data_IF_257296775412
#
_entry.id   IF_257296775412
#
_cell.length_a   1.000
_cell.length_b   1.000
_cell.length_c   1.000
_cell.angle_alpha   90.00
_cell.angle_beta   90.00
_cell.angle_gamma   90.00
#
_symmetry.space_group_name_H-M   'P 1'
#
loop_
_entity.id
_entity.type
_entity.pdbx_description
1 polymer ?
#
# COMPACT_ATOMS: atom_id res chain seq x y z
N UNK A 1 -4.58 22.44 -0.18
CA UNK A 1 -4.48 21.03 -0.16
C UNK A 1 -5.03 20.42 -1.16
N UNK A 2 -3.68 20.55 -1.87
CA UNK A 2 -3.78 19.65 -3.81
C UNK A 2 -4.27 18.49 -3.66
N UNK A 3 -5.02 18.02 -4.56
CA UNK A 3 -5.86 16.43 -4.59
C UNK A 3 -4.72 15.80 -5.28
N UNK A 4 -3.39 15.75 -5.23
CA UNK A 4 -2.20 15.27 -5.85
C UNK A 4 -1.66 14.20 -4.34
N UNK A 5 -2.51 14.59 -3.24
CA UNK A 5 -1.94 13.96 -2.42
C UNK A 5 -3.14 12.83 -1.37
N UNK A 6 -4.00 13.27 -1.83
CA UNK A 6 -5.46 12.32 -1.51
C UNK A 6 -5.40 11.35 -1.70
N UNK A 7 -5.11 11.16 -3.10
CA UNK A 7 -5.15 9.19 -3.42
C UNK A 7 -4.19 8.52 -2.33
N UNK A 8 -3.57 8.97 -2.63
CA UNK A 8 -2.00 7.91 -1.50
C UNK A 8 -2.19 8.09 -0.17
N UNK A 9 -3.25 9.27 0.65
CA UNK A 9 -3.36 9.31 1.80
C UNK A 9 -4.78 8.15 2.02
N UNK A 10 -5.48 8.39 1.05
CA UNK A 10 -6.53 7.38 1.13
C UNK A 10 -5.91 6.08 0.84
N UNK A 11 -5.22 5.33 0.29
CA UNK A 11 -4.37 4.68 -0.03
C UNK A 11 -3.58 3.89 1.42
N UNK A 12 -2.93 4.45 2.00
CA UNK A 12 -2.16 4.15 2.38
C UNK A 12 -2.92 4.31 4.39
N UNK A 13 -4.46 4.90 4.63
CA UNK A 13 -5.46 4.67 5.78
C UNK A 13 -6.25 3.71 5.59
N UNK A 14 -7.01 2.65 3.83
CA UNK A 14 -6.86 1.93 4.02
C UNK A 14 -6.40 0.64 4.00
N UNK A 15 -5.15 1.10 3.74
CA UNK A 15 -4.06 -0.09 4.54
C UNK A 15 -3.83 -0.23 5.79
N UNK A 16 -3.62 0.56 6.11
CA UNK A 16 -3.44 0.63 7.63
C UNK A 16 -4.57 -0.06 8.03
N UNK A 17 -5.69 0.10 8.04
CA UNK A 17 -6.93 -0.54 8.46
C UNK A 17 -7.22 -1.72 8.28
N UNK A 18 -6.79 -2.51 6.91
CA UNK A 18 -6.65 -3.57 6.51
C UNK A 18 -5.80 -4.55 7.01
N UNK A 19 -4.54 -4.10 7.00
CA UNK A 19 -3.75 -4.48 8.11
C UNK A 19 -3.99 -5.00 9.36
N UNK A 20 -4.58 -3.76 9.97
CA UNK A 20 -5.41 -3.93 11.55
C UNK A 20 -6.06 -5.13 11.18
N UNK A 21 -6.85 -4.90 10.75
CA UNK A 21 -8.06 -6.20 10.99
C UNK A 21 -7.22 -7.37 10.58
N UNK A 22 -6.52 -7.86 9.66
CA UNK A 22 -5.82 -8.76 9.18
C UNK A 22 -5.33 -9.21 10.00
N UNK A 23 -4.26 -8.38 10.32
CA UNK A 23 -3.79 -9.10 12.00
C UNK A 23 -4.69 -9.98 13.27
N UNK A 24 -5.91 -9.23 13.08
CA UNK A 24 -6.35 -9.41 14.22
C UNK A 24 -7.36 -10.59 14.02
N UNK A 25 -8.08 -10.93 12.88
CA UNK A 25 -8.53 -12.56 12.24
C UNK A 25 -7.30 -13.38 11.81
N UNK A 26 -6.13 -13.05 11.23
CA UNK A 26 -5.31 -14.19 10.90
C UNK A 26 -3.95 -14.22 11.83
N UNK A 27 -3.71 -13.79 12.89
CA UNK A 27 -2.65 -13.96 13.63
C UNK A 27 -3.21 -14.39 14.96
N UNK A 28 -4.46 -13.27 15.71
CA UNK A 28 -5.15 -13.54 17.15
C UNK A 28 -5.68 -14.49 16.99
N UNK A 29 -6.96 -14.62 15.94
CA UNK A 29 -7.82 -15.82 16.16
C UNK A 29 -7.68 -16.98 15.21
N UNK A 30 -5.70 -17.15 14.87
CA UNK A 30 -6.22 -18.01 14.12
C UNK A 30 -5.36 -19.42 14.52
N UNK A 31 -5.60 -20.53 15.22
CA UNK A 31 -5.31 -21.90 15.51
C UNK A 31 -4.07 -22.33 14.73
N UNK A 32 -4.41 -22.18 13.44
CA UNK A 32 -3.06 -22.80 12.79
C UNK A 32 -2.09 -21.85 12.25
N UNK A 33 -0.79 -22.80 12.33
CA UNK A 33 0.06 -21.97 12.21
C UNK A 33 0.51 -21.87 10.93
N UNK A 34 -0.09 -22.48 9.99
CA UNK A 34 -0.18 -22.98 8.27
C UNK A 34 -1.00 -21.90 7.82
N UNK A 35 -2.13 -21.33 8.52
CA UNK A 35 -3.06 -19.97 8.06
C UNK A 35 -2.60 -18.93 8.41
N UNK A 36 -1.69 -18.41 9.25
CA UNK A 36 -0.82 -17.92 9.70
C UNK A 36 0.03 -17.44 8.94
N UNK A 37 0.62 -18.43 8.76
CA UNK A 37 1.88 -18.25 7.53
C UNK A 37 1.83 -17.91 6.24
N UNK A 38 0.90 -18.67 5.33
CA UNK A 38 -0.48 -18.01 4.10
C UNK A 38 -0.85 -16.88 4.14
N UNK A 39 -1.25 -16.09 5.35
CA UNK A 39 -1.82 -15.00 5.68
C UNK A 39 -0.30 -14.30 5.35
N UNK A 40 0.89 -14.27 6.29
CA UNK A 40 1.71 -13.25 6.33
C UNK A 40 2.38 -13.08 4.67
N UNK A 41 2.36 -14.07 4.27
CA UNK A 41 2.87 -14.27 2.50
C UNK A 41 2.16 -13.55 1.85
N UNK A 42 1.04 -13.36 2.02
CA UNK A 42 -0.28 -12.69 0.58
C UNK A 42 -0.01 -11.31 1.53
N UNK A 43 0.34 -11.30 2.78
CA UNK A 43 0.11 -9.90 2.83
C UNK A 43 1.57 -8.39 2.44
N UNK A 44 2.47 -9.98 2.94
CA UNK A 44 4.05 -9.07 2.16
C UNK A 44 3.43 -8.92 0.40
N UNK A 45 3.01 -10.19 0.09
CA UNK A 45 2.81 -9.94 -1.27
C UNK A 45 2.07 -8.26 -2.12
N UNK A 46 0.97 -8.23 -1.42
CA UNK A 46 0.22 -6.98 -1.42
C UNK A 46 1.03 -5.87 -1.16
N UNK A 47 2.07 -6.03 -0.23
CA UNK A 47 2.86 -4.65 0.65
C UNK A 47 3.69 -4.67 -0.73
N UNK A 48 4.52 -5.42 -1.17
CA UNK A 48 5.25 -4.98 -2.35
C UNK A 48 4.76 -4.30 -3.53
N UNK A 49 3.21 -5.06 -3.82
CA UNK A 49 2.82 -4.63 -5.07
C UNK A 49 2.63 -2.90 -4.59
N UNK A 50 2.19 -2.53 -3.41
CA UNK A 50 1.45 -1.39 -3.28
C UNK A 50 3.16 -0.50 -3.32
N UNK A 51 4.13 -1.28 -2.61
CA UNK A 51 5.01 0.02 -2.91
C UNK A 51 5.84 -0.03 -3.72
N UNK A 52 5.49 -0.85 -5.17
CA UNK A 52 6.33 -0.82 -6.01
C UNK A 52 5.27 0.53 -7.31
N UNK A 53 3.61 0.28 -7.10
CA UNK A 53 3.35 1.56 -7.15
C UNK A 53 3.74 2.53 -6.93
N UNK A 54 3.87 2.59 -5.65
CA UNK A 54 4.14 3.95 -4.58
C UNK A 54 5.62 4.83 -5.89
N UNK A 55 6.52 3.57 -5.69
CA UNK A 55 7.73 4.69 -6.22
C UNK A 55 7.88 4.72 -7.57
N UNK A 56 6.83 3.69 -8.34
CA UNK A 56 6.49 3.98 -9.67
C UNK A 56 6.08 5.25 -10.09
N UNK A 57 5.18 5.85 -9.18
CA UNK A 57 4.32 7.05 -9.51
C UNK A 57 4.76 8.41 -8.98
N UNK A 58 5.82 7.93 -8.29
CA UNK A 58 7.05 8.99 -7.61
C UNK A 58 8.22 9.04 -8.44
N UNK A 59 8.53 8.62 -9.47
CA UNK A 59 9.34 8.32 -10.21
C UNK A 59 8.77 9.07 -11.65
N UNK A 60 7.54 8.59 -12.03
CA UNK A 60 6.70 9.39 -13.05
C UNK A 60 6.69 10.38 -13.12
N UNK A 61 6.23 10.99 -11.41
CA UNK A 61 6.00 12.52 -11.18
C UNK A 61 7.55 13.38 -11.43
N UNK A 62 8.75 12.38 -11.54
CA UNK A 62 9.88 13.17 -11.12
C UNK A 62 10.33 13.47 -12.93
N UNK A 63 10.26 12.48 -13.69
CA UNK A 63 10.95 12.24 -14.69
C UNK A 63 9.89 12.53 -15.43
N UNK A 64 8.79 13.93 -15.23
CA UNK A 64 7.99 14.62 -16.37
C UNK A 64 8.35 15.53 -16.75
N UNK A 65 8.88 15.76 -17.91
CA UNK A 65 9.59 16.72 -18.80
C UNK A 65 8.37 17.93 -18.92
N UNK A 66 7.32 18.28 -18.81
CA UNK A 66 6.26 18.89 -18.71
C UNK A 66 5.71 19.99 -17.69
N UNK A 67 6.35 19.07 -16.49
CA UNK A 67 6.20 19.90 -15.01
C UNK A 67 6.75 21.09 -14.65
N UNK A 68 7.68 21.95 -15.38
CA UNK A 68 8.56 23.22 -15.67
C UNK A 68 7.80 24.35 -16.69
N UNK A 69 6.76 23.63 -17.63
CA UNK A 69 6.27 24.10 -18.99
C UNK A 69 4.68 24.81 -18.64
N UNK A 70 4.36 24.35 -17.32
CA UNK A 70 2.73 24.78 -17.40
C UNK A 70 2.70 26.08 -17.01
N UNK A 71 2.77 26.96 -17.55
CA UNK A 71 2.73 28.99 -17.50
C UNK A 71 0.63 28.84 -17.70
#
# INVERSE_FOLDING_TARGET
MEMKNLGLIALLVGWILLTTWGLFKGILESESLIMTVSFIVIWVGLLILLATSIIQRVKESKDDPYKDVEI
#
